data_IF_793146223809
#
_entry.id   IF_793146223809
#
_cell.length_a   1.000
_cell.length_b   1.000
_cell.length_c   1.000
_cell.angle_alpha   90.00
_cell.angle_beta   90.00
_cell.angle_gamma   90.00
#
_symmetry.space_group_name_H-M   'P 1'
#
loop_
_entity.id
_entity.type
_entity.pdbx_description
1 polymer ?
#
# COMPACT_ATOMS: atom_id res chain seq x y z
N UNK A 1 -17.27 4.47 -27.24
CA UNK A 1 -16.71 4.49 -26.61
C UNK A 1 -16.36 4.86 -25.84
N UNK A 2 -15.98 4.20 -25.72
CA UNK A 2 -15.87 4.75 -25.03
C UNK A 2 -14.83 4.66 -24.48
N UNK A 3 -14.48 5.29 -23.90
CA UNK A 3 -13.88 5.43 -23.34
C UNK A 3 -13.45 4.75 -22.50
N UNK A 4 -13.48 4.19 -22.17
CA UNK A 4 -12.68 3.50 -21.32
C UNK A 4 -11.28 3.29 -21.65
N UNK A 5 -10.49 4.16 -22.37
CA UNK A 5 -9.61 4.12 -22.50
C UNK A 5 -8.92 5.02 -22.01
N UNK A 6 -9.15 5.50 -20.72
CA UNK A 6 -8.90 6.55 -20.01
C UNK A 6 -8.40 5.68 -18.80
N UNK A 7 -7.61 4.45 -18.84
CA UNK A 7 -7.32 3.61 -17.69
C UNK A 7 -6.21 4.35 -16.68
N UNK A 8 -7.23 4.26 -15.50
CA UNK A 8 -6.26 4.96 -14.45
C UNK A 8 -5.86 3.98 -13.87
N UNK A 9 -3.90 4.22 -13.96
CA UNK A 9 -3.11 3.06 -13.09
C UNK A 9 -3.15 3.43 -11.52
N UNK A 10 -2.96 2.75 -10.45
CA UNK A 10 -2.64 3.21 -9.32
C UNK A 10 -1.69 2.29 -8.71
N UNK A 11 -0.96 3.19 -8.28
CA UNK A 11 0.60 2.91 -8.02
C UNK A 11 0.60 3.11 -6.40
N UNK A 12 1.75 1.99 -5.78
CA UNK A 12 1.68 2.36 -4.68
C UNK A 12 3.48 2.65 -4.33
N UNK A 13 3.61 3.56 -3.64
CA UNK A 13 5.05 3.94 -3.14
C UNK A 13 5.29 3.20 -2.07
N UNK A 14 5.75 1.55 -2.36
CA UNK A 14 5.93 1.19 -1.22
C UNK A 14 7.39 1.78 -0.18
N UNK A 15 7.89 2.30 -0.89
CA UNK A 15 9.09 3.16 -0.14
C UNK A 15 9.12 4.02 1.09
N UNK A 16 7.48 4.57 0.63
CA UNK A 16 6.95 5.91 1.79
C UNK A 16 6.41 5.33 2.63
N UNK A 17 5.83 4.11 2.54
CA UNK A 17 5.32 3.29 3.49
C UNK A 17 6.08 2.63 4.66
N UNK A 18 7.30 2.30 3.84
CA UNK A 18 8.41 1.67 4.77
C UNK A 18 8.87 2.92 5.55
N UNK A 19 9.39 3.58 5.06
CA UNK A 19 9.84 4.95 5.59
C UNK A 19 9.43 5.78 6.66
N UNK A 20 8.11 5.53 6.97
CA UNK A 20 6.40 5.84 7.73
C UNK A 20 7.13 4.47 8.98
N UNK A 21 6.84 3.21 8.47
CA UNK A 21 6.80 2.25 9.37
C UNK A 21 8.21 2.55 10.30
N UNK A 22 9.88 2.73 9.73
CA UNK A 22 10.77 2.31 10.42
C UNK A 22 10.75 4.02 11.05
N UNK A 23 10.25 5.03 10.74
CA UNK A 23 10.44 6.56 11.71
C UNK A 23 9.83 6.45 12.88
N UNK A 24 8.43 5.27 13.12
CA UNK A 24 8.00 4.92 13.68
C UNK A 24 8.67 3.45 14.82
N UNK A 25 9.57 3.08 14.33
CA UNK A 25 10.39 2.06 15.06
C UNK A 25 9.43 0.75 15.14
N UNK A 26 8.45 0.75 14.34
CA UNK A 26 7.69 -0.61 14.10
C UNK A 26 8.14 -1.30 13.52
N UNK A 27 8.38 -2.91 13.70
CA UNK A 27 8.49 -3.67 12.87
C UNK A 27 7.60 -4.50 11.89
N UNK A 28 7.26 -5.14 11.23
CA UNK A 28 6.57 -5.56 10.35
C UNK A 28 5.04 -6.39 10.76
N UNK A 29 5.64 -7.19 12.00
CA UNK A 29 4.91 -7.89 12.78
C UNK A 29 3.41 -6.94 13.45
N UNK A 30 4.63 -5.77 13.84
CA UNK A 30 3.65 -5.22 14.94
C UNK A 30 2.84 -4.24 14.40
N UNK A 31 3.10 -3.63 12.96
CA UNK A 31 2.63 -2.79 12.09
C UNK A 31 1.01 -3.87 11.51
N UNK A 32 2.00 -5.00 11.66
CA UNK A 32 0.37 -5.88 10.73
C UNK A 32 -0.88 -6.40 11.78
N UNK A 33 -0.23 -6.61 12.67
CA UNK A 33 -1.24 -6.64 13.78
C UNK A 33 -2.12 -5.43 14.02
N UNK A 34 -1.82 -4.50 13.69
CA UNK A 34 -2.72 -3.26 14.13
C UNK A 34 -3.37 -2.73 13.43
N UNK A 35 -2.99 -3.02 11.68
CA UNK A 35 -3.98 -2.89 10.76
C UNK A 35 -4.43 -4.37 10.26
N UNK A 36 -4.64 -5.34 11.28
CA UNK A 36 -5.04 -6.34 10.61
C UNK A 36 -4.67 -6.97 9.69
N UNK A 37 -3.51 -6.99 9.24
CA UNK A 37 -2.85 -7.96 7.86
C UNK A 37 -2.00 -9.02 8.45
N UNK A 38 -1.52 -9.83 7.56
CA UNK A 38 -0.05 -10.38 7.89
C UNK A 38 1.10 -9.46 7.83
N UNK A 39 2.36 -10.13 8.19
CA UNK A 39 3.43 -9.53 7.92
C UNK A 39 3.81 -10.22 6.78
N UNK A 40 3.44 -10.85 6.02
CA UNK A 40 3.38 -11.29 4.33
C UNK A 40 2.99 -9.75 3.50
N UNK A 41 1.99 -9.11 3.70
CA UNK A 41 0.99 -8.12 3.24
C UNK A 41 1.43 -7.41 3.40
N UNK A 42 2.54 -6.92 4.71
CA UNK A 42 2.95 -6.19 4.55
C UNK A 42 4.11 -5.85 4.51
N UNK A 43 5.12 -6.77 3.67
CA UNK A 43 6.44 -6.77 3.16
C UNK A 43 5.58 -6.79 2.05
N UNK A 44 4.63 -6.84 1.09
CA UNK A 44 4.46 -6.59 -0.32
C UNK A 44 3.63 -5.73 -0.17
N UNK A 45 3.28 -5.18 0.55
CA UNK A 45 2.67 -3.25 0.28
C UNK A 45 4.11 -2.64 0.01
N UNK A 46 5.59 -2.72 1.12
CA UNK A 46 6.35 -2.00 1.11
C UNK A 46 7.21 -2.32 -0.58
N UNK A 47 6.81 -3.65 -0.75
CA UNK A 47 7.58 -3.77 -2.35
C UNK A 47 6.56 -3.86 -3.60
N UNK A 48 6.10 -2.55 -3.80
CA UNK A 48 5.36 -2.74 -4.74
C UNK A 48 5.17 -3.57 -6.22
N UNK A 49 6.54 -3.74 -6.62
CA UNK A 49 6.56 -4.61 -7.45
C UNK A 49 5.94 -6.30 -7.56
N UNK A 50 6.25 -6.31 -6.14
CA UNK A 50 5.31 -7.87 -5.70
C UNK A 50 4.18 -8.21 -5.45
N UNK A 51 3.31 -8.66 -6.34
CA UNK A 51 1.70 -9.26 -6.42
C UNK A 51 1.96 -10.72 -6.27
N UNK A 52 2.04 -11.24 -4.69
CA UNK A 52 1.75 -12.58 -4.52
C UNK A 52 0.41 -13.05 -3.71
N UNK A 53 0.51 -12.14 -2.64
CA UNK A 53 -0.16 -12.23 -1.44
C UNK A 53 -1.86 -11.39 -1.42
N UNK A 54 -1.99 -10.63 -2.28
CA UNK A 54 -3.10 -10.19 -2.38
C UNK A 54 -3.62 -10.69 -3.74
N UNK A 55 -5.12 -10.72 -3.19
CA UNK A 55 -6.13 -11.36 -4.19
C UNK A 55 -6.33 -10.79 -5.49
N UNK A 56 -6.04 -9.14 -6.01
CA UNK A 56 -6.60 -7.89 -6.84
C UNK A 56 -5.64 -7.12 -6.69
N UNK A 57 -5.11 -5.87 -7.14
CA UNK A 57 -4.71 -4.69 -7.12
C UNK A 57 -5.91 -3.58 -6.24
N UNK A 58 -7.03 -4.29 -6.33
CA UNK A 58 -8.20 -3.17 -5.43
C UNK A 58 -7.86 -3.17 -4.40
N UNK A 59 -7.62 -4.38 -4.16
CA UNK A 59 -7.48 -5.21 -2.59
C UNK A 59 -6.29 -4.98 -1.81
N UNK A 60 -5.29 -4.75 -2.78
CA UNK A 60 -3.91 -3.97 -2.38
C UNK A 60 -3.93 -2.72 -2.29
N UNK A 61 -4.84 -1.98 -2.96
CA UNK A 61 -5.01 -0.75 -2.86
C UNK A 61 -5.14 -0.36 -1.16
N UNK A 62 -6.64 -1.04 -0.78
CA UNK A 62 -7.39 -1.06 0.19
C UNK A 62 -6.27 -1.54 1.72
N UNK A 63 -5.96 -2.07 1.33
CA UNK A 63 -5.03 -2.26 2.55
C UNK A 63 -3.92 -1.28 2.69
N UNK A 64 -3.01 -1.52 1.49
CA UNK A 64 -2.44 0.25 1.54
C UNK A 64 -2.71 1.62 2.33
N UNK A 65 -4.16 1.72 2.05
CA UNK A 65 -4.31 2.71 2.62
C UNK A 65 -4.73 2.73 4.16
N UNK A 66 -5.17 1.43 4.24
CA UNK A 66 -5.45 0.85 6.15
C UNK A 66 -4.07 1.54 6.70
N UNK A 67 -3.04 0.83 5.73
CA UNK A 67 -1.62 0.85 6.54
C UNK A 67 -1.16 2.45 6.52
N UNK A 68 -1.10 3.01 5.63
CA UNK A 68 -0.97 4.35 5.15
C UNK A 68 -1.89 5.33 6.39
N UNK A 69 -3.13 5.02 6.43
CA UNK A 69 -4.14 5.71 7.68
C UNK A 69 -3.51 5.79 8.94
N UNK A 70 -2.94 4.50 9.24
CA UNK A 70 -1.90 4.38 10.61
C UNK A 70 -1.31 4.71 10.76
N UNK A 71 -0.38 4.94 9.62
CA UNK A 71 1.06 5.97 10.00
C UNK A 71 0.97 6.98 10.23
N UNK A 72 -0.52 7.56 9.49
CA UNK A 72 -0.69 9.08 9.50
C UNK A 72 -0.52 9.96 8.30
N UNK A 73 -0.16 9.07 7.15
CA UNK A 73 -0.12 9.54 6.04
C UNK A 73 -1.22 9.94 5.20
N UNK A 74 -1.20 10.98 4.12
CA UNK A 74 -2.47 11.44 3.22
C UNK A 74 -2.13 10.21 2.11
N UNK A 75 -3.46 10.34 1.56
CA UNK A 75 -2.79 9.01 0.25
C UNK A 75 -2.13 9.83 -0.80
N UNK A 76 -2.05 10.69 -1.12
CA UNK A 76 -0.91 11.42 -2.07
C UNK A 76 0.51 11.27 -1.85
N UNK A 77 0.45 11.03 -0.68
CA UNK A 77 2.17 10.50 -0.29
C UNK A 77 2.21 9.05 -0.85
N UNK A 78 1.66 8.36 -1.28
CA UNK A 78 2.18 7.10 -1.14
C UNK A 78 1.42 6.00 -2.60
N UNK A 79 0.16 7.06 -2.61
CA UNK A 79 -0.64 6.80 -3.99
C UNK A 79 -0.20 7.49 -5.06
N UNK A 80 0.16 7.40 -6.13
CA UNK A 80 0.08 7.68 -7.66
C UNK A 80 -1.01 7.43 -8.38
N UNK A 81 -1.53 8.09 -9.16
CA UNK A 81 -2.38 7.71 -10.41
C UNK A 81 -1.85 8.52 -11.87
N UNK A 82 -1.21 7.14 -12.12
CA UNK A 82 -1.29 7.59 -14.20
C UNK A 82 -2.44 7.10 -15.37
N UNK A 83 -2.51 7.98 -16.05
CA UNK A 83 -3.60 7.87 -17.01
C UNK A 83 -3.17 7.02 -18.27
#
# INVERSE_FOLDING_TARGET
>A
MLNRKKKIDQRILGEVLKAAREERGLPHEVLAEVVCLTNRHIKELEDADTFLTFYSMAIKIQAAKRVGHYLGLSEDQYLKYTE
#
